data_IF_375295178134
#
_entry.id   IF_375295178134
#
_cell.length_a   1.000
_cell.length_b   1.000
_cell.length_c   1.000
_cell.angle_alpha   90.00
_cell.angle_beta   90.00
_cell.angle_gamma   90.00
#
_symmetry.space_group_name_H-M   'P 1'
#
loop_
_entity.id
_entity.type
_entity.pdbx_description
1 polymer ?
#
# COMPACT_ATOMS: atom_id res chain seq x y z
N UNK A 1 -34.02 16.39 -36.01
CA UNK A 1 -33.83 15.35 -34.87
C UNK A 1 -32.61 14.85 -35.02
N UNK A 2 -31.55 14.43 -35.92
CA UNK A 2 -30.23 13.95 -36.54
C UNK A 2 -29.23 14.82 -35.64
N UNK A 3 -29.35 16.18 -35.81
CA UNK A 3 -28.24 17.00 -35.78
C UNK A 3 -28.46 17.30 -33.92
N UNK A 4 -29.39 17.19 -33.57
CA UNK A 4 -29.15 16.97 -31.72
C UNK A 4 -28.50 15.75 -31.15
N UNK A 5 -28.73 14.50 -32.08
CA UNK A 5 -28.13 13.22 -31.84
C UNK A 5 -26.93 13.28 -31.97
N UNK A 6 -26.33 14.12 -33.05
CA UNK A 6 -24.28 14.51 -32.86
C UNK A 6 -24.23 15.23 -31.93
N UNK A 7 -24.44 16.12 -32.20
CA UNK A 7 -24.07 16.97 -30.62
C UNK A 7 -24.38 16.75 -29.86
N UNK A 8 -25.24 15.84 -28.99
CA UNK A 8 -25.38 15.00 -28.03
C UNK A 8 -24.18 14.30 -27.73
N UNK A 9 -23.84 13.24 -28.95
CA UNK A 9 -22.83 12.20 -28.49
C UNK A 9 -21.41 12.75 -28.76
N UNK A 10 -21.34 14.25 -29.49
CA UNK A 10 -20.04 14.33 -29.08
C UNK A 10 -19.59 15.18 -28.03
N UNK A 11 -20.92 16.05 -27.50
CA UNK A 11 -20.63 16.42 -25.70
C UNK A 11 -20.35 15.70 -25.11
N UNK A 12 -20.82 14.30 -25.65
CA UNK A 12 -21.37 12.94 -24.10
C UNK A 12 -19.50 12.16 -24.41
N UNK A 13 -18.99 12.53 -25.51
CA UNK A 13 -17.41 11.64 -25.57
C UNK A 13 -16.50 12.97 -25.37
N UNK A 14 -16.82 14.14 -25.45
CA UNK A 14 -15.90 14.80 -24.90
C UNK A 14 -15.92 15.11 -23.61
N UNK A 15 -17.06 14.98 -22.89
CA UNK A 15 -17.25 15.20 -21.37
C UNK A 15 -16.44 13.69 -20.98
N UNK A 16 -16.46 12.52 -21.21
CA UNK A 16 -16.02 11.48 -20.86
C UNK A 16 -14.62 11.54 -21.03
N UNK A 17 -13.56 12.06 -22.46
CA UNK A 17 -12.53 12.01 -22.38
C UNK A 17 -12.01 13.18 -21.20
N UNK A 18 -12.61 14.53 -21.06
CA UNK A 18 -11.81 15.63 -20.05
C UNK A 18 -12.31 14.54 -18.40
N UNK A 19 -13.49 13.61 -18.17
CA UNK A 19 -13.40 12.88 -16.95
C UNK A 19 -11.97 11.67 -16.37
N UNK A 20 -11.64 11.14 -17.96
CA UNK A 20 -10.77 10.49 -18.30
C UNK A 20 -9.32 10.83 -17.43
N UNK A 21 -9.41 12.09 -18.62
CA UNK A 21 -7.92 13.22 -17.93
C UNK A 21 -7.84 13.42 -17.11
N UNK A 22 -8.94 14.44 -16.21
CA UNK A 22 -8.96 14.67 -14.81
C UNK A 22 -8.61 13.11 -13.83
N UNK A 23 -9.55 12.22 -14.24
CA UNK A 23 -8.82 11.06 -13.84
C UNK A 23 -7.54 10.47 -14.04
N UNK A 24 -7.40 10.79 -14.70
CA UNK A 24 -5.89 10.42 -14.96
C UNK A 24 -4.68 11.23 -14.39
N UNK A 25 -5.03 12.32 -14.00
CA UNK A 25 -4.14 13.60 -13.49
C UNK A 25 -4.13 13.20 -11.95
N UNK A 26 -5.43 13.07 -11.66
CA UNK A 26 -5.92 13.02 -10.04
C UNK A 26 -4.94 11.46 -9.51
N UNK A 27 -4.97 10.36 -10.50
CA UNK A 27 -4.18 9.49 -10.02
C UNK A 27 -2.89 9.34 -10.23
N UNK A 28 -2.69 10.40 -11.64
CA UNK A 28 -1.06 10.29 -11.64
C UNK A 28 -0.41 10.99 -10.08
N UNK A 29 -1.33 11.97 -10.00
CA UNK A 29 -0.84 12.68 -8.89
C UNK A 29 -0.66 11.76 -7.56
N UNK A 30 -1.59 11.22 -7.26
CA UNK A 30 -1.33 9.69 -6.25
C UNK A 30 0.37 9.06 -6.94
N UNK A 31 0.85 9.60 -6.24
CA UNK A 31 2.93 8.70 -6.99
C UNK A 31 2.02 7.68 -6.18
N UNK A 32 2.39 6.51 -7.16
CA UNK A 32 2.37 5.09 -7.15
C UNK A 32 3.55 4.49 -5.87
N UNK A 33 3.03 4.21 -5.53
CA UNK A 33 4.02 3.96 -4.42
C UNK A 33 4.78 2.39 -4.43
N UNK A 34 5.46 2.96 -5.83
CA UNK A 34 5.99 2.14 -6.45
C UNK A 34 7.73 2.51 -6.02
N UNK A 35 8.27 2.94 -5.59
CA UNK A 35 9.50 2.86 -4.83
C UNK A 35 9.83 3.58 -3.47
N UNK A 36 9.17 4.30 -2.65
CA UNK A 36 9.34 4.92 -1.67
C UNK A 36 7.69 4.39 0.10
N UNK A 37 7.32 3.47 -0.28
CA UNK A 37 5.92 2.94 0.53
C UNK A 37 6.76 2.13 1.36
N UNK A 38 7.33 2.15 2.83
CA UNK A 38 7.82 1.32 3.85
C UNK A 38 6.61 1.22 4.64
N UNK A 39 5.98 0.25 4.55
CA UNK A 39 5.34 -0.25 5.73
C UNK A 39 5.61 -0.09 7.03
N UNK A 40 5.31 0.71 7.84
CA UNK A 40 5.77 0.60 9.68
C UNK A 40 5.14 -0.41 10.10
N UNK A 41 5.32 -1.20 10.80
CA UNK A 41 4.39 -1.73 12.35
C UNK A 41 5.51 -1.18 13.19
N UNK A 42 3.82 -0.96 14.63
CA UNK A 42 4.31 -0.37 15.54
C UNK A 42 3.86 -1.40 16.45
N UNK A 43 4.49 -2.22 17.25
CA UNK A 43 4.11 -2.95 18.08
C UNK A 43 4.60 -3.67 19.08
N UNK A 44 4.26 -4.06 20.54
CA UNK A 44 5.27 -3.83 21.59
C UNK A 44 5.65 -5.70 21.20
N UNK A 45 6.63 -5.86 21.21
CA UNK A 45 7.39 -7.46 20.66
C UNK A 45 7.23 -8.35 21.83
N UNK A 46 6.79 -8.10 22.89
CA UNK A 46 6.36 -8.84 24.18
C UNK A 46 4.78 -9.47 24.09
N UNK A 47 3.83 -8.86 23.11
CA UNK A 47 2.89 -9.52 22.88
C UNK A 47 2.79 -10.68 21.44
N UNK A 48 1.59 -11.99 22.21
CA UNK A 48 1.59 -12.94 21.17
C UNK A 48 0.63 -12.30 19.91
N UNK A 49 0.69 -10.90 19.72
CA UNK A 49 -0.29 -10.66 18.62
C UNK A 49 1.25 -9.99 17.84
N UNK A 50 2.09 -10.16 18.16
CA UNK A 50 3.33 -9.36 17.39
C UNK A 50 4.11 -10.09 16.47
N UNK A 51 3.99 -11.22 17.04
CA UNK A 51 3.97 -12.47 15.58
C UNK A 51 2.69 -12.80 14.43
N UNK A 52 2.01 -12.48 15.24
CA UNK A 52 0.51 -12.73 13.77
C UNK A 52 0.34 -11.92 13.20
N UNK A 53 0.64 -10.87 14.08
CA UNK A 53 0.96 -9.37 13.07
C UNK A 53 1.86 -9.23 11.76
N UNK A 54 3.36 -9.85 12.26
CA UNK A 54 4.36 -10.19 11.06
C UNK A 54 4.09 -11.07 10.11
N UNK A 55 3.60 -12.43 10.40
CA UNK A 55 3.01 -13.05 9.49
C UNK A 55 2.10 -13.07 8.65
N UNK A 56 0.68 -11.57 9.30
CA UNK A 56 -0.25 -11.28 8.33
C UNK A 56 0.56 -10.26 7.46
N UNK A 57 1.59 -9.70 7.91
CA UNK A 57 2.28 -8.46 7.22
C UNK A 57 2.86 -9.15 5.83
N UNK A 58 3.45 -10.02 6.41
CA UNK A 58 4.35 -11.31 5.37
C UNK A 58 3.60 -11.64 4.16
N UNK A 59 2.25 -11.89 4.51
CA UNK A 59 1.18 -12.33 3.68
C UNK A 59 0.63 -11.27 2.59
N UNK A 60 -0.01 -10.14 3.21
CA UNK A 60 -0.17 -8.99 2.89
C UNK A 60 0.71 -8.30 1.51
N UNK A 61 2.34 -8.57 1.97
CA UNK A 61 3.34 -8.16 1.02
C UNK A 61 3.11 -8.94 -0.11
N UNK A 62 3.31 -10.50 0.15
CA UNK A 62 2.96 -11.24 -0.94
C UNK A 62 1.42 -10.81 -1.49
N UNK A 63 0.72 -10.65 -1.06
CA UNK A 63 -0.93 -10.99 -1.94
C UNK A 63 -0.85 -9.72 -2.97
N UNK A 64 -0.45 -7.73 -1.92
CA UNK A 64 -0.81 -7.00 -2.07
C UNK A 64 -0.12 -6.03 -1.92
N UNK A 65 1.22 -5.87 -2.03
CA UNK A 65 2.18 -4.85 -2.22
C UNK A 65 3.31 -6.00 -2.37
N UNK A 66 3.88 -6.79 -3.56
CA UNK A 66 4.90 -7.05 -3.78
C UNK A 66 5.81 -6.38 -4.32
N UNK A 67 6.86 -6.33 -2.94
CA UNK A 67 8.11 -5.50 -3.41
C UNK A 67 8.33 -4.27 -2.52
N UNK A 68 7.45 -4.14 -1.59
CA UNK A 68 7.18 -3.19 -1.04
C UNK A 68 8.26 -3.70 0.92
N UNK A 69 9.16 -2.91 1.28
CA UNK A 69 9.69 -2.95 2.44
C UNK A 69 9.29 -2.71 3.49
N UNK A 70 9.13 -3.76 4.74
CA UNK A 70 8.18 -3.61 5.72
C UNK A 70 9.78 -3.08 6.93
N UNK A 71 8.80 -2.63 7.85
CA UNK A 71 9.92 -1.98 9.23
C UNK A 71 8.96 -2.69 10.04
N UNK A 72 9.20 -3.28 11.21
CA UNK A 72 8.79 -3.42 12.33
C UNK A 72 9.41 -2.64 13.25
N UNK A 73 8.77 -2.03 14.19
CA UNK A 73 9.40 -0.87 15.38
C UNK A 73 8.88 -1.48 16.63
N UNK A 74 9.61 -1.89 17.18
CA UNK A 74 9.34 -2.68 18.19
C UNK A 74 9.22 -1.35 19.78
N UNK A 75 8.05 -1.25 19.93
CA UNK A 75 7.64 -0.38 21.28
C UNK A 75 8.14 -0.75 22.62
N UNK A 76 8.51 -1.81 22.80
CA UNK A 76 8.29 -2.47 24.32
C UNK A 76 10.43 -3.24 24.70
N UNK A 77 10.55 -3.99 25.93
CA UNK A 77 11.73 -4.14 26.06
C UNK A 77 12.74 -5.15 24.95
N UNK A 78 11.95 -5.34 23.61
CA UNK A 78 12.34 -6.10 22.91
C UNK A 78 12.56 -7.46 23.06
N UNK A 79 12.22 -8.41 21.77
CA UNK A 79 11.86 -9.26 22.08
C UNK A 79 12.77 -10.55 20.87
N UNK A 80 13.51 -11.30 21.31
CA UNK A 80 14.34 -12.01 20.61
C UNK A 80 13.97 -13.17 19.99
N UNK A 81 12.85 -13.80 20.45
CA UNK A 81 12.36 -14.58 19.06
C UNK A 81 11.36 -14.24 17.94
N UNK A 82 11.26 -13.33 18.36
CA UNK A 82 10.55 -12.07 17.23
C UNK A 82 11.19 -11.50 16.18
N UNK A 83 12.60 -11.11 16.76
CA UNK A 83 13.43 -10.38 16.04
C UNK A 83 13.89 -11.92 14.65
N UNK A 84 13.98 -12.57 15.48
CA UNK A 84 14.75 -14.07 14.52
C UNK A 84 13.60 -14.16 13.35
N UNK A 85 12.08 -13.74 13.94
CA UNK A 85 11.05 -14.40 13.16
C UNK A 85 10.85 -13.18 11.67
N UNK A 86 11.39 -12.00 12.37
CA UNK A 86 11.45 -10.89 11.34
C UNK A 86 12.80 -10.93 10.34
N UNK A 87 13.52 -11.48 11.16
CA UNK A 87 14.93 -11.91 9.79
C UNK A 87 14.66 -12.84 8.98
N UNK A 88 13.88 -13.85 9.24
CA UNK A 88 13.58 -15.10 8.38
C UNK A 88 12.20 -14.67 7.40
N UNK A 89 11.54 -13.44 7.68
CA UNK A 89 10.65 -13.35 6.61
C UNK A 89 11.29 -11.42 5.69
N UNK A 90 12.31 -11.38 6.24
CA UNK A 90 12.96 -10.57 5.45
C UNK A 90 12.32 -8.94 5.38
N UNK A 91 12.03 -8.84 6.77
CA UNK A 91 11.24 -7.37 7.37
C UNK A 91 12.84 -6.92 8.20
N UNK A 92 12.94 -5.38 8.28
CA UNK A 92 13.71 -4.85 8.95
C UNK A 92 13.22 -4.75 10.57
N UNK A 93 13.90 -5.17 11.58
CA UNK A 93 13.41 -4.98 13.00
C UNK A 93 14.47 -3.89 13.73
N UNK A 94 13.22 -2.80 14.08
CA UNK A 94 14.12 -1.29 14.78
C UNK A 94 13.91 -1.95 16.32
N UNK A 95 14.68 -2.05 17.07
CA UNK A 95 13.64 -1.72 18.86
C UNK A 95 14.17 -0.06 19.26
N UNK A 96 13.24 0.40 19.41
CA UNK A 96 13.75 2.10 20.25
C UNK A 96 13.69 2.34 21.51
#
# INVERSE_FOLDING_TARGET
MVFHFIVGTLAAVGLACILWSVYGLLFAGFPRAGDCAELYLFLDGASPRAEQLLRTAHRARREYLPGIPIVFIDTGEGCEPLRQLAAQLGIEYFNR
#
